data_IF_392282023687
#
_entry.id   IF_392282023687
#
_cell.length_a   1.000
_cell.length_b   1.000
_cell.length_c   1.000
_cell.angle_alpha   90.00
_cell.angle_beta   90.00
_cell.angle_gamma   90.00
#
_symmetry.space_group_name_H-M   'P 1'
#
loop_
_entity.id
_entity.type
_entity.pdbx_description
1 polymer ?
#
# COMPACT_ATOMS: atom_id res chain seq x y z
N UNK A 1 -18.52 8.23 -0.02
CA UNK A 1 -18.75 6.70 0.85
C UNK A 1 -19.21 7.27 2.52
N UNK A 2 -19.93 6.35 3.32
CA UNK A 2 -19.79 6.59 4.70
C UNK A 2 -18.99 5.81 5.28
N UNK A 3 -18.79 6.56 6.75
CA UNK A 3 -18.16 5.77 7.75
C UNK A 3 -18.26 5.66 9.06
N UNK A 4 -18.67 4.45 9.54
CA UNK A 4 -19.19 4.09 10.78
C UNK A 4 -17.99 3.76 11.75
N UNK A 5 -18.48 3.15 12.94
CA UNK A 5 -17.08 3.15 14.11
C UNK A 5 -15.72 2.15 13.68
N UNK A 6 -16.25 1.32 12.61
CA UNK A 6 -14.95 0.29 11.95
C UNK A 6 -14.47 1.08 10.68
N UNK A 7 -14.56 2.10 10.48
CA UNK A 7 -13.88 3.17 9.00
C UNK A 7 -14.96 2.84 8.31
N UNK A 8 -14.60 3.25 6.70
CA UNK A 8 -14.87 3.07 5.74
C UNK A 8 -16.18 2.25 5.25
N UNK A 9 -17.19 2.14 4.81
CA UNK A 9 -18.09 1.40 4.68
C UNK A 9 -18.01 0.22 3.51
N UNK A 10 -17.59 -0.64 2.91
CA UNK A 10 -16.98 -1.13 1.74
C UNK A 10 -18.37 -1.54 1.02
N UNK A 11 -19.26 -2.10 1.53
CA UNK A 11 -20.69 -2.18 1.13
C UNK A 11 -21.27 -1.17 -0.21
N UNK A 12 -20.83 0.49 0.61
CA UNK A 12 -21.33 1.78 -0.29
C UNK A 12 -20.62 1.51 -1.30
N UNK A 13 -19.44 0.81 -1.89
CA UNK A 13 -18.93 0.72 -3.56
C UNK A 13 -19.39 -0.48 -3.96
N UNK A 14 -19.85 -1.61 -3.87
CA UNK A 14 -20.37 -2.62 -4.52
C UNK A 14 -21.63 -2.20 -5.26
N UNK A 15 -22.31 -1.04 -4.92
CA UNK A 15 -23.58 -0.53 -5.30
C UNK A 15 -22.41 0.39 -6.81
N UNK A 16 -21.50 0.79 -7.31
CA UNK A 16 -20.79 1.45 -7.83
C UNK A 16 -20.08 1.29 -8.76
N UNK A 17 -19.81 1.95 -9.93
CA UNK A 17 -18.87 1.97 -10.75
C UNK A 17 -17.27 2.12 -10.42
N UNK A 18 -16.64 2.37 -9.63
CA UNK A 18 -15.60 2.92 -8.70
C UNK A 18 -14.55 1.46 -9.21
N UNK A 19 -13.40 1.88 -9.29
CA UNK A 19 -12.45 1.16 -9.40
C UNK A 19 -11.01 1.84 -8.53
N UNK A 20 -11.24 2.57 -7.60
CA UNK A 20 -10.21 3.17 -6.85
C UNK A 20 -10.91 3.53 -5.74
N UNK A 21 -10.21 3.45 -4.45
CA UNK A 21 -10.32 3.87 -3.73
C UNK A 21 -9.50 4.59 -2.37
N UNK A 22 -9.55 6.02 -2.24
CA UNK A 22 -8.56 6.71 -1.19
C UNK A 22 -8.86 5.49 0.25
N UNK A 23 -8.01 5.49 1.41
CA UNK A 23 -8.28 5.22 2.71
C UNK A 23 -6.97 5.81 3.39
N UNK A 24 -7.54 6.04 4.55
CA UNK A 24 -6.40 6.61 5.47
C UNK A 24 -6.67 5.58 6.99
N UNK A 25 -6.07 4.87 7.18
CA UNK A 25 -6.42 3.41 7.86
C UNK A 25 -5.94 3.92 9.02
N UNK A 26 -5.11 3.94 9.71
CA UNK A 26 -4.26 4.63 10.95
C UNK A 26 -5.35 5.95 11.82
N UNK A 27 -5.70 6.86 10.85
CA UNK A 27 -6.92 7.66 10.84
C UNK A 27 -7.84 8.03 9.81
N UNK A 28 -9.16 7.86 9.79
CA UNK A 28 -9.98 8.07 8.92
C UNK A 28 -10.12 10.01 9.46
N UNK A 29 -9.45 10.58 7.86
CA UNK A 29 -10.09 11.72 7.90
C UNK A 29 -11.30 12.50 7.36
N UNK A 30 -12.00 12.89 8.37
CA UNK A 30 -12.35 14.16 9.26
C UNK A 30 -12.54 13.41 10.49
N UNK A 31 -12.50 11.88 10.74
CA UNK A 31 -13.14 11.37 11.67
C UNK A 31 -12.66 10.78 12.58
N UNK A 32 -11.36 10.59 12.21
CA UNK A 32 -9.94 9.94 12.96
C UNK A 32 -10.40 8.12 13.66
N UNK A 33 -11.49 7.49 12.94
CA UNK A 33 -11.64 6.27 13.08
C UNK A 33 -10.73 5.46 12.87
N UNK A 34 -9.89 4.37 13.41
CA UNK A 34 -8.98 3.57 12.63
C UNK A 34 -10.06 2.34 12.11
N UNK A 35 -9.01 2.02 10.90
CA UNK A 35 -9.46 0.67 10.02
C UNK A 35 -10.24 -0.37 10.73
N UNK A 36 -11.05 -1.09 10.95
CA UNK A 36 -10.99 -2.03 11.27
C UNK A 36 -10.13 -3.23 10.92
N UNK A 37 -10.01 -4.42 11.27
CA UNK A 37 -9.04 -5.30 10.89
C UNK A 37 -10.42 -6.47 9.66
N UNK A 38 -11.77 -6.26 10.25
CA UNK A 38 -12.71 -6.94 9.43
C UNK A 38 -12.61 -5.98 8.51
N UNK A 39 -13.03 -5.27 8.09
CA UNK A 39 -12.89 -4.19 6.92
C UNK A 39 -11.93 -3.64 6.57
N UNK A 40 -10.59 -3.97 6.82
CA UNK A 40 -9.51 -4.18 5.67
C UNK A 40 -9.51 -5.39 5.01
N UNK A 41 -9.51 -6.27 5.62
CA UNK A 41 -10.13 -7.63 4.69
C UNK A 41 -11.08 -7.47 3.51
N UNK A 42 -12.31 -6.94 4.01
CA UNK A 42 -13.55 -6.38 3.17
C UNK A 42 -13.14 -5.44 1.89
N UNK A 43 -11.79 -4.32 2.25
CA UNK A 43 -11.80 -3.81 1.17
C UNK A 43 -10.51 -4.84 0.11
N UNK A 44 -9.94 -5.51 0.73
CA UNK A 44 -9.04 -6.22 0.21
C UNK A 44 -9.76 -7.11 -0.98
N UNK A 45 -10.75 -7.48 -0.78
CA UNK A 45 -11.66 -8.99 -0.97
C UNK A 45 -12.29 -7.74 -2.17
N UNK A 46 -12.72 -6.85 -1.67
CA UNK A 46 -13.41 -5.58 -2.80
C UNK A 46 -12.25 -5.47 -3.88
N UNK A 47 -11.55 -5.18 -3.57
CA UNK A 47 -10.30 -4.73 -4.67
C UNK A 47 -9.63 -6.18 -5.74
N UNK A 48 -9.98 -7.21 -4.79
CA UNK A 48 -9.59 -8.43 -5.89
C UNK A 48 -11.21 -9.00 -6.85
N UNK A 49 -12.32 -8.31 -5.92
CA UNK A 49 -13.34 -9.06 -6.83
C UNK A 49 -13.99 -7.96 -8.25
N UNK A 50 -13.05 -6.44 -8.29
CA UNK A 50 -13.58 -5.72 -9.00
C UNK A 50 -12.21 -5.36 -9.92
N UNK A 51 -11.07 -5.71 -9.38
CA UNK A 51 -9.76 -5.59 -10.06
C UNK A 51 -9.07 -4.28 -9.87
N UNK A 52 -9.87 -3.36 -8.62
CA UNK A 52 -9.90 -2.49 -8.01
C UNK A 52 -8.52 -1.91 -7.29
N UNK A 53 -8.59 -1.02 -7.05
CA UNK A 53 -7.26 -0.51 -6.81
C UNK A 53 -7.09 0.61 -5.31
N UNK A 54 -7.11 0.31 -4.03
CA UNK A 54 -6.83 0.56 -3.26
C UNK A 54 -5.29 1.86 -2.48
N UNK A 55 -5.47 3.06 -2.73
CA UNK A 55 -4.83 3.83 -2.24
C UNK A 55 -4.80 4.53 -0.85
N UNK A 56 -3.60 3.99 0.06
CA UNK A 56 -3.71 3.88 1.65
C UNK A 56 -2.79 5.05 1.69
N UNK A 57 -2.75 6.03 1.92
CA UNK A 57 -2.10 7.32 2.72
C UNK A 57 -2.03 7.16 3.88
N UNK A 58 -1.14 6.93 4.14
CA UNK A 58 -0.43 6.62 5.59
C UNK A 58 0.43 7.56 6.37
N UNK A 59 -0.63 9.00 6.68
CA UNK A 59 -0.31 10.05 6.60
C UNK A 59 1.03 10.47 8.03
N UNK A 60 0.12 9.50 8.79
CA UNK A 60 1.52 9.42 10.79
C UNK A 60 2.37 8.37 10.43
N UNK A 61 2.37 7.41 9.45
CA UNK A 61 3.27 6.56 9.31
C UNK A 61 5.15 7.03 10.58
N UNK A 62 5.01 8.33 9.93
CA UNK A 62 6.02 9.19 10.61
C UNK A 62 5.82 8.99 12.51
N UNK A 63 5.06 8.91 12.77
CA UNK A 63 4.71 9.17 14.36
C UNK A 63 4.77 7.80 14.96
N UNK A 64 4.74 6.61 14.63
CA UNK A 64 5.56 5.42 15.67
C UNK A 64 4.49 5.35 16.52
N UNK A 65 3.56 6.17 16.37
CA UNK A 65 2.90 5.35 17.76
C UNK A 65 2.35 4.07 17.78
N UNK A 66 2.65 3.27 18.98
CA UNK A 66 2.29 1.39 19.38
C UNK A 66 3.22 1.15 18.27
N UNK A 67 4.60 0.48 18.98
CA UNK A 67 5.65 -0.42 18.30
C UNK A 67 4.72 -1.82 17.57
N UNK A 68 3.92 -1.68 16.12
CA UNK A 68 3.58 -2.79 15.82
C UNK A 68 3.25 -2.06 14.54
N UNK A 69 4.10 -1.76 12.86
CA UNK A 69 3.15 -1.53 12.44
C UNK A 69 1.83 -2.41 12.23
N UNK A 70 0.37 -1.51 12.03
CA UNK A 70 -0.45 -2.13 11.94
C UNK A 70 -0.65 -2.91 10.59
N UNK A 71 -0.40 -3.38 10.09
CA UNK A 71 0.16 -4.08 8.64
C UNK A 71 -1.00 -3.79 7.71
N UNK A 72 0.19 -2.96 6.73
CA UNK A 72 -0.64 -1.74 6.26
C UNK A 72 -1.11 -2.67 4.74
N UNK A 73 -2.66 -2.00 4.50
CA UNK A 73 -3.06 -2.83 3.44
C UNK A 73 -2.03 -3.36 2.47
N UNK A 74 -1.34 -2.55 2.22
CA UNK A 74 0.01 -2.81 1.32
C UNK A 74 0.71 -4.08 1.20
N UNK A 75 1.10 -4.76 2.61
CA UNK A 75 1.76 -6.09 3.27
C UNK A 75 0.57 -6.87 2.97
N UNK A 76 -1.05 -6.85 3.06
CA UNK A 76 -1.15 -7.73 2.41
C UNK A 76 -1.69 -8.17 1.42
N UNK A 77 -2.00 -7.16 0.65
CA UNK A 77 -1.86 -7.13 -0.83
C UNK A 77 -1.30 -5.95 -1.78
N UNK A 78 0.51 -6.63 -2.37
CA UNK A 78 0.90 -5.52 -3.57
C UNK A 78 0.37 -5.84 -4.60
N UNK A 79 -0.43 -6.29 -5.03
CA UNK A 79 -1.12 -5.92 -6.45
C UNK A 79 -2.61 -5.27 -6.89
N UNK A 80 -3.15 -4.69 -5.75
CA UNK A 80 -3.88 -3.99 -5.11
C UNK A 80 -3.93 -3.14 -4.43
N UNK A 81 -3.10 -2.79 -3.99
CA UNK A 81 -2.95 -1.55 -2.90
C UNK A 81 -1.63 -1.16 -3.13
N UNK A 82 -1.67 0.74 -3.44
CA UNK A 82 -0.79 1.56 -3.69
C UNK A 82 -0.86 2.52 -1.90
N UNK A 83 0.82 2.46 -1.57
CA UNK A 83 0.79 2.97 -0.44
C UNK A 83 1.29 4.52 -0.71
N UNK A 84 1.07 5.90 -0.41
CA UNK A 84 1.43 7.16 -0.70
C UNK A 84 1.90 7.34 0.75
N UNK A 85 2.58 8.18 0.59
CA UNK A 85 3.17 9.04 1.90
C UNK A 85 4.03 10.17 1.41
N UNK A 86 4.18 11.27 2.58
CA UNK A 86 5.03 12.11 2.42
C UNK A 86 5.46 12.89 3.85
N UNK A 87 7.03 13.03 3.70
CA UNK A 87 8.31 13.28 4.65
C UNK A 87 8.20 14.60 4.94
N UNK A 88 6.86 15.33 4.72
CA UNK A 88 6.94 16.92 4.51
C UNK A 88 6.78 17.37 5.50
N UNK A 89 6.59 16.93 7.03
CA UNK A 89 5.81 17.61 8.40
C UNK A 89 6.79 17.71 8.83
N UNK A 90 8.13 17.67 9.23
CA UNK A 90 9.27 17.53 9.89
C UNK A 90 10.67 17.77 9.86
N UNK A 91 10.84 17.06 8.59
CA UNK A 91 12.30 16.65 8.48
C UNK A 91 13.40 18.13 7.54
N UNK A 92 12.03 18.74 6.71
CA UNK A 92 12.32 20.19 6.11
C UNK A 92 11.60 20.12 4.90
N UNK A 93 9.89 21.15 5.25
CA UNK A 93 9.62 21.52 4.75
C UNK A 93 9.34 21.92 2.98
N UNK A 94 11.08 22.47 2.78
CA UNK A 94 11.70 22.69 1.61
C UNK A 94 12.20 21.62 0.96
N UNK A 95 12.13 20.20 1.57
CA UNK A 95 12.70 18.77 0.89
C UNK A 95 11.66 18.20 0.11
N UNK A 96 10.46 18.37 0.25
CA UNK A 96 8.96 17.78 -0.27
C UNK A 96 9.32 16.46 -0.85
N UNK A 97 9.61 15.70 0.12
CA UNK A 97 10.30 14.14 -0.39
C UNK A 97 8.44 13.62 -0.18
N UNK A 98 8.00 12.48 -1.22
CA UNK A 98 6.87 12.05 -1.14
C UNK A 98 7.79 10.91 -1.27
N UNK A 99 6.78 9.52 -1.39
CA UNK A 99 6.75 8.38 -1.64
C UNK A 99 5.42 7.50 -1.98
N UNK A 100 5.91 6.68 -3.09
CA UNK A 100 4.64 5.69 -3.56
C UNK A 100 5.28 4.61 -3.56
N UNK A 101 4.79 3.81 -3.24
CA UNK A 101 4.85 1.98 -3.31
C UNK A 101 3.72 1.44 -4.37
N UNK A 102 3.66 1.32 -5.46
CA UNK A 102 2.85 0.94 -6.32
C UNK A 102 2.88 -0.48 -6.55
N UNK A 103 1.79 -1.01 -7.15
CA UNK A 103 1.68 -2.04 -7.94
C UNK A 103 2.25 -2.49 -9.27
N UNK A 104 2.90 -4.03 -8.99
CA UNK A 104 3.88 -3.71 -10.40
C UNK A 104 3.42 -2.80 -11.63
N UNK A 105 2.14 -3.41 -12.04
CA UNK A 105 1.83 -3.10 -13.14
C UNK A 105 1.23 -1.27 -13.54
N UNK A 106 1.33 -0.79 -12.00
CA UNK A 106 1.00 0.91 -12.61
C UNK A 106 2.66 1.23 -12.63
N UNK A 107 3.44 0.54 -11.70
CA UNK A 107 4.79 1.68 -11.96
C UNK A 107 5.33 2.17 -13.25
N UNK A 108 5.32 2.13 -14.08
CA UNK A 108 5.63 2.32 -15.68
C UNK A 108 5.47 3.40 -15.63
N UNK A 109 3.97 3.06 -15.86
CA UNK A 109 2.56 4.44 -16.01
C UNK A 109 3.39 5.70 -14.73
N UNK A 110 3.61 5.20 -13.97
CA UNK A 110 3.28 6.22 -12.78
C UNK A 110 4.90 6.99 -13.09
N UNK A 111 5.87 6.30 -13.48
CA UNK A 111 7.16 6.69 -13.33
C UNK A 111 7.05 7.50 -14.62
N UNK A 112 6.53 7.39 -15.69
CA UNK A 112 6.69 8.39 -16.89
C UNK A 112 5.73 9.27 -16.65
N UNK A 113 4.66 9.58 -15.96
CA UNK A 113 3.74 10.21 -16.10
C UNK A 113 4.49 11.29 -15.04
N UNK A 114 5.29 10.83 -13.70
CA UNK A 114 5.89 11.85 -13.02
C UNK A 114 7.32 12.62 -13.46
N UNK A 115 7.69 11.57 -14.59
CA UNK A 115 8.90 12.83 -15.40
C UNK A 115 8.36 13.94 -16.28
N UNK A 116 7.12 13.91 -16.66
CA UNK A 116 6.74 14.72 -17.62
C UNK A 116 5.98 15.84 -16.65
N UNK A 117 5.35 15.60 -15.19
CA UNK A 117 4.85 16.45 -14.44
C UNK A 117 5.90 17.16 -13.50
N UNK A 118 7.01 16.92 -13.99
CA UNK A 118 7.97 18.26 -13.39
C UNK A 118 8.29 17.28 -11.26
N UNK A 119 7.82 16.37 -11.14
CA UNK A 119 7.90 15.71 -10.00
C UNK A 119 8.86 15.07 -9.66
N UNK A 120 9.79 16.19 -9.09
CA UNK A 120 11.20 16.01 -8.40
C UNK A 120 11.40 15.02 -7.86
N UNK A 121 10.11 14.28 -6.72
CA UNK A 121 10.36 13.62 -5.35
C UNK A 121 10.43 12.34 -5.79
N UNK A 122 12.00 11.66 -5.12
CA UNK A 122 12.62 10.53 -5.64
C UNK A 122 11.49 9.49 -5.27
N UNK A 123 11.01 8.08 -6.30
CA UNK A 123 10.23 7.22 -5.66
C UNK A 123 11.32 6.12 -5.38
N UNK A 124 11.42 5.69 -4.51
CA UNK A 124 12.43 4.66 -3.98
C UNK A 124 11.52 3.19 -4.11
N UNK A 125 12.23 3.00 -5.32
CA UNK A 125 12.39 1.72 -5.75
C UNK A 125 12.60 0.30 -4.66
N UNK A 126 11.62 0.30 -3.87
CA UNK A 126 12.21 -1.47 -2.89
C UNK A 126 12.57 -2.17 -3.95
N UNK A 127 13.70 -2.33 -4.37
CA UNK A 127 14.22 -3.53 -4.83
C UNK A 127 13.93 -4.92 -3.71
N UNK A 128 13.54 -5.54 -4.50
CA UNK A 128 13.11 -7.25 -3.85
C UNK A 128 14.59 -8.29 -4.28
N UNK A 129 15.56 -8.16 -3.33
CA UNK A 129 17.13 -9.48 -4.06
C UNK A 129 16.32 -10.54 -4.59
N UNK A 130 16.59 -10.73 -5.64
CA UNK A 130 16.46 -12.68 -6.05
C UNK A 130 16.44 -13.18 -5.30
N UNK A 131 15.35 -14.52 -4.74
CA UNK A 131 15.63 -15.36 -4.35
C UNK A 131 16.72 -16.38 -5.08
N UNK A 132 17.86 -16.99 -4.70
CA UNK A 132 18.79 -17.98 -5.05
C UNK A 132 17.86 -18.67 -4.40
N UNK A 133 17.76 -19.58 -5.44
CA UNK A 133 16.79 -21.11 -5.19
C UNK A 133 18.51 -22.08 -5.66
N UNK A 134 19.21 -22.15 -4.63
CA UNK A 134 20.38 -23.38 -4.32
C UNK A 134 19.59 -24.30 -4.58
N UNK A 135 19.26 -25.83 -5.15
CA UNK A 135 19.21 -26.85 -5.47
C UNK A 135 20.24 -27.21 -5.39
N UNK A 136 20.77 -27.61 -4.48
CA UNK A 136 22.17 -28.49 -3.98
C UNK A 136 21.60 -30.31 -4.84
N UNK A 137 22.35 -30.67 -5.44
CA UNK A 137 22.10 -32.32 -5.95
C UNK A 137 22.35 -32.58 -4.41
N UNK A 138 21.62 -33.30 -4.00
CA UNK A 138 22.83 -34.62 -2.97
C UNK A 138 22.90 -35.85 -3.96
N UNK A 139 23.94 -36.66 -4.60
CA UNK A 139 24.22 -37.48 -4.89
C UNK A 139 24.13 -38.57 -4.09
N UNK A 140 23.54 -39.50 -4.50
CA UNK A 140 23.56 -40.99 -4.00
C UNK A 140 25.08 -41.21 -3.92
N UNK A 141 25.27 -41.89 -2.55
CA UNK A 141 25.89 -43.33 -2.24
C UNK A 141 25.27 -44.32 -2.17
N UNK A 142 25.17 -45.21 -3.03
CA UNK A 142 24.80 -47.00 -2.29
C UNK A 142 26.17 -47.01 -1.64
N UNK A 143 26.25 -48.11 -0.86
CA UNK A 143 27.06 -49.16 -0.08
C UNK A 143 26.62 -49.95 0.54
N UNK A 144 26.34 -51.45 0.00
CA UNK A 144 26.64 -52.74 0.51
C UNK A 144 25.37 -53.19 1.47
#
# INVERSE_FOLDING_TARGET
MRVDDEGIRVTDLGGTDVRMVLVTPAHQLPMGVVLSAGRRHALLDWAVARDGLIVEDDYDAEYGYDGQPVGTLQRLDRQHVADIGIASKKLAPALRLGWLVLPSKLRAQVIELARTADLHSAVLEQLRPPSDNHSGCTDSVDTG
#
